data_IF_964256417846
#
_entry.id   IF_964256417846
#
_cell.length_a   1.000
_cell.length_b   1.000
_cell.length_c   1.000
_cell.angle_alpha   90.00
_cell.angle_beta   90.00
_cell.angle_gamma   90.00
#
_symmetry.space_group_name_H-M   'P 1'
#
loop_
_entity.id
_entity.type
_entity.pdbx_description
1 polymer ?
#
# COMPACT_ATOMS: atom_id res chain seq x y z
N UNK A 1 -10.72 -18.95 -29.54
CA UNK A 1 -9.44 -18.24 -29.30
C UNK A 1 -9.63 -16.49 -29.25
N UNK A 2 -8.74 -16.45 -28.30
CA UNK A 2 -8.80 -15.13 -28.31
C UNK A 2 -8.39 -14.02 -29.41
N UNK A 3 -9.01 -12.69 -30.01
CA UNK A 3 -8.10 -12.62 -31.81
C UNK A 3 -7.18 -11.27 -30.71
N UNK A 4 -6.65 -10.78 -29.90
CA UNK A 4 -5.80 -10.22 -29.00
C UNK A 4 -4.70 -11.32 -28.75
N UNK A 5 -3.26 -11.14 -29.08
CA UNK A 5 -2.14 -11.55 -28.24
C UNK A 5 -2.18 -11.24 -27.31
N UNK A 6 -1.51 -11.49 -26.08
CA UNK A 6 -0.68 -11.18 -24.59
C UNK A 6 0.80 -10.25 -25.31
N UNK A 7 0.60 -9.43 -24.67
CA UNK A 7 2.26 -8.40 -24.56
C UNK A 7 2.99 -9.38 -24.74
N UNK A 8 4.12 -9.63 -25.57
CA UNK A 8 5.31 -10.85 -25.89
C UNK A 8 6.24 -10.66 -25.15
N UNK A 9 6.48 -9.43 -24.69
CA UNK A 9 7.74 -8.51 -23.65
C UNK A 9 7.58 -7.73 -22.59
N UNK A 10 7.90 -8.29 -21.64
CA UNK A 10 7.82 -6.81 -20.30
C UNK A 10 8.48 -6.06 -20.64
N UNK A 11 9.89 -6.11 -21.42
CA UNK A 11 10.10 -4.51 -22.01
C UNK A 11 9.32 -3.95 -23.33
N UNK A 12 8.47 -3.24 -22.88
CA UNK A 12 7.54 -3.14 -23.93
C UNK A 12 7.20 -1.49 -23.51
N UNK A 13 7.52 -0.41 -24.12
CA UNK A 13 7.43 1.03 -23.80
C UNK A 13 6.25 1.40 -23.21
N UNK A 14 4.77 0.89 -23.49
CA UNK A 14 3.90 0.99 -21.90
C UNK A 14 3.94 0.12 -20.99
N UNK A 15 4.35 -0.95 -21.33
CA UNK A 15 4.85 -1.42 -19.35
C UNK A 15 6.09 -0.86 -18.51
N UNK A 16 6.84 -0.71 -19.17
CA UNK A 16 7.95 0.15 -18.65
C UNK A 16 7.70 1.57 -18.37
N UNK A 17 6.98 2.40 -18.92
CA UNK A 17 6.09 3.37 -18.82
C UNK A 17 4.99 3.76 -17.83
N UNK A 18 4.09 2.36 -17.53
CA UNK A 18 3.11 2.31 -16.59
C UNK A 18 3.92 1.84 -15.26
N UNK A 19 5.27 1.19 -15.11
CA UNK A 19 5.72 0.57 -13.76
C UNK A 19 6.54 2.31 -13.67
N UNK A 20 7.12 2.63 -14.39
CA UNK A 20 7.70 3.69 -13.77
C UNK A 20 7.25 4.67 -13.33
N UNK A 21 5.71 5.46 -13.89
CA UNK A 21 4.87 6.20 -13.28
C UNK A 21 4.05 5.57 -12.41
N UNK A 22 3.63 4.51 -11.93
CA UNK A 22 3.42 3.81 -10.69
C UNK A 22 4.40 3.72 -9.53
N UNK A 23 5.82 3.79 -9.76
CA UNK A 23 6.90 4.07 -9.05
C UNK A 23 6.69 5.61 -8.37
N UNK A 24 7.09 6.22 -9.55
CA UNK A 24 7.00 7.77 -8.93
C UNK A 24 5.90 8.08 -8.23
N UNK A 25 4.51 7.80 -8.48
CA UNK A 25 3.33 7.91 -7.54
C UNK A 25 3.81 7.54 -6.21
N UNK A 26 3.58 6.12 -6.16
CA UNK A 26 4.10 5.41 -4.81
C UNK A 26 5.19 6.04 -3.85
N UNK A 27 6.37 6.40 -4.93
CA UNK A 27 7.48 6.72 -4.21
C UNK A 27 7.41 8.46 -3.19
N UNK A 28 6.78 9.25 -4.52
CA UNK A 28 5.73 10.57 -3.73
C UNK A 28 5.39 10.46 -2.71
N UNK A 29 4.36 9.25 -2.57
CA UNK A 29 3.24 9.05 -1.47
C UNK A 29 3.93 8.87 0.31
N UNK A 30 5.22 7.71 -0.17
CA UNK A 30 6.27 7.05 0.66
C UNK A 30 7.02 8.32 1.08
N UNK A 31 7.63 9.52 0.07
CA UNK A 31 8.01 10.69 1.09
C UNK A 31 7.15 11.94 1.28
N UNK A 32 5.77 12.10 1.46
CA UNK A 32 4.98 12.81 1.81
C UNK A 32 4.67 12.66 3.48
N UNK A 33 4.20 10.94 3.33
CA UNK A 33 3.90 10.18 4.87
C UNK A 33 4.94 10.32 5.85
N UNK A 34 6.40 10.24 4.98
CA UNK A 34 7.78 10.53 5.83
C UNK A 34 7.92 11.78 6.18
N UNK A 35 7.50 12.59 5.57
CA UNK A 35 7.89 14.07 5.78
C UNK A 35 6.57 14.40 7.00
N UNK A 36 5.65 14.01 6.94
CA UNK A 36 4.67 14.37 8.04
C UNK A 36 4.75 13.56 9.08
N UNK A 37 5.05 12.39 8.88
CA UNK A 37 5.54 11.95 10.37
C UNK A 37 6.73 12.81 10.78
N UNK A 38 7.91 13.14 10.60
CA UNK A 38 9.07 14.08 11.14
C UNK A 38 8.93 15.29 11.23
N UNK A 39 7.28 15.84 10.81
CA UNK A 39 7.08 17.37 10.83
C UNK A 39 6.29 17.17 12.58
N UNK A 40 5.64 16.17 12.23
CA UNK A 40 4.30 15.53 13.67
C UNK A 40 5.29 15.31 14.79
N UNK A 41 6.35 14.45 14.86
CA UNK A 41 6.99 13.68 15.65
C UNK A 41 8.88 13.92 15.44
N UNK A 42 9.28 14.99 15.67
CA UNK A 42 10.64 15.27 14.92
C UNK A 42 11.55 14.16 15.98
N UNK A 43 12.82 13.84 15.20
CA UNK A 43 13.08 12.95 15.79
C UNK A 43 14.66 13.48 15.99
N UNK A 44 15.37 13.08 17.05
CA UNK A 44 16.36 13.03 17.60
C UNK A 44 17.21 12.15 16.67
N UNK A 45 19.16 12.05 16.95
CA UNK A 45 19.99 10.97 16.47
C UNK A 45 19.28 9.84 16.54
N UNK A 46 19.03 8.72 14.98
CA UNK A 46 18.70 7.85 15.38
C UNK A 46 19.55 6.83 15.89
N UNK A 47 19.59 6.22 17.06
CA UNK A 47 20.41 5.09 17.17
C UNK A 47 19.97 4.19 17.00
N UNK A 48 20.89 3.16 16.07
CA UNK A 48 20.64 2.54 14.99
C UNK A 48 21.28 0.67 16.04
N UNK A 49 21.02 0.71 17.26
CA UNK A 49 21.07 -0.59 18.36
C UNK A 49 20.23 0.00 19.56
N UNK A 50 19.31 0.47 19.07
CA UNK A 50 17.72 0.83 20.38
C UNK A 50 17.12 -0.15 19.66
N UNK A 51 16.34 -1.20 20.56
CA UNK A 51 15.21 -2.10 20.52
C UNK A 51 14.12 -1.37 19.73
N UNK A 52 13.31 -2.32 19.24
CA UNK A 52 12.60 -1.79 18.39
C UNK A 52 10.97 -0.84 19.09
N UNK A 53 10.98 0.34 18.86
CA UNK A 53 9.40 0.76 19.32
C UNK A 53 8.70 1.63 18.47
N UNK A 54 7.22 1.27 18.95
CA UNK A 54 6.04 1.47 18.36
C UNK A 54 6.21 3.05 18.13
N UNK A 55 5.98 3.23 17.44
CA UNK A 55 6.20 4.91 16.62
C UNK A 55 5.48 5.51 15.27
N UNK A 56 5.30 6.61 15.79
CA UNK A 56 4.27 7.17 14.43
C UNK A 56 4.95 6.97 12.73
N UNK A 57 5.87 7.02 12.98
CA UNK A 57 6.74 6.43 11.52
C UNK A 57 6.75 5.15 10.76
N UNK A 58 6.86 4.59 11.71
CA UNK A 58 6.64 3.08 12.05
C UNK A 58 5.33 2.93 11.46
N UNK A 59 4.40 3.11 11.79
CA UNK A 59 3.06 2.60 11.71
C UNK A 59 2.35 3.79 10.61
N UNK A 60 3.03 4.78 10.46
CA UNK A 60 2.35 5.71 8.95
C UNK A 60 2.93 4.70 7.63
N UNK A 61 4.46 4.27 7.60
CA UNK A 61 4.76 4.23 6.60
C UNK A 61 4.25 2.61 6.54
N UNK A 62 4.28 1.63 7.31
CA UNK A 62 3.31 0.36 7.24
C UNK A 62 2.38 0.37 6.59
N UNK A 63 1.31 0.94 7.23
CA UNK A 63 -0.45 1.82 6.58
C UNK A 63 0.23 2.09 5.23
N UNK A 64 0.85 2.88 5.01
CA UNK A 64 0.89 3.39 3.64
C UNK A 64 1.79 2.21 2.43
N UNK A 65 2.64 1.39 3.07
CA UNK A 65 3.24 0.53 2.48
C UNK A 65 2.00 -0.82 2.05
N UNK A 66 1.03 -0.85 3.37
CA UNK A 66 0.13 -1.99 2.40
C UNK A 66 -0.96 -1.53 1.91
N UNK A 67 -1.37 0.09 1.69
CA UNK A 67 -2.17 0.31 0.59
C UNK A 67 -1.84 0.59 -0.75
N UNK A 68 -0.46 0.79 -0.75
CA UNK A 68 0.44 0.93 -1.92
C UNK A 68 0.40 -0.81 -2.74
N UNK A 69 0.58 -1.45 -1.68
CA UNK A 69 0.54 -2.73 -2.09
C UNK A 69 -0.86 -3.19 -2.56
N UNK A 70 -1.82 -2.98 -1.86
CA UNK A 70 -3.29 -3.65 -2.27
C UNK A 70 -3.90 -2.99 -3.71
N UNK A 71 -3.24 -1.51 -4.04
CA UNK A 71 -3.62 -0.56 -5.19
C UNK A 71 -2.70 -1.24 -6.21
N UNK A 72 -1.13 -1.44 -6.03
CA UNK A 72 -0.42 -1.96 -7.16
C UNK A 72 -1.30 -3.64 -7.80
N UNK A 73 -1.40 -4.21 -6.38
CA UNK A 73 -2.39 -5.23 -7.09
C UNK A 73 -3.57 -5.44 -8.29
N UNK A 74 -4.16 -4.29 -7.36
CA UNK A 74 -5.38 -4.28 -7.85
C UNK A 74 -5.36 -3.48 -9.21
N UNK A 75 -4.35 -2.33 -9.21
CA UNK A 75 -4.35 -1.40 -10.94
C UNK A 75 -3.39 -2.33 -11.89
N UNK A 76 -2.77 -3.39 -11.14
CA UNK A 76 -1.93 -4.13 -12.36
C UNK A 76 -2.64 -5.42 -12.82
N UNK A 77 -3.88 -5.95 -11.77
CA UNK A 77 -5.06 -6.75 -12.26
C UNK A 77 -5.64 -6.85 -14.25
N UNK A 78 -4.68 -8.02 -14.88
CA UNK A 78 -5.09 -8.12 -16.00
C UNK A 78 -6.76 -8.78 -16.27
N UNK A 79 -8.02 -8.52 -16.14
CA UNK A 79 -9.15 -9.08 -17.12
C UNK A 79 -8.90 -9.73 -18.32
N UNK A 80 -10.29 -10.17 -18.63
CA UNK A 80 -10.22 -10.59 -19.70
C UNK A 80 -9.77 -9.26 -21.22
N UNK A 81 -9.21 -10.37 -22.25
CA UNK A 81 -9.83 -11.92 -22.56
C UNK A 81 -8.35 -12.13 -22.09
N UNK A 82 -7.80 -12.71 -21.82
CA UNK A 82 -6.85 -13.34 -20.71
C UNK A 82 -7.05 -14.05 -19.65
N UNK A 83 -7.67 -13.05 -18.76
CA UNK A 83 -7.87 -13.76 -17.59
C UNK A 83 -9.49 -13.40 -17.18
N UNK A 84 -10.38 -14.24 -16.17
CA UNK A 84 -11.23 -13.36 -15.47
C UNK A 84 -11.63 -12.12 -15.02
N UNK A 85 -12.40 -11.65 -15.52
CA UNK A 85 -12.50 -10.52 -14.94
C UNK A 85 -12.44 -10.60 -13.02
N UNK A 86 -12.01 -9.23 -12.75
CA UNK A 86 -11.89 -9.18 -11.27
C UNK A 86 -13.10 -9.61 -10.13
N UNK A 87 -14.29 -9.35 -11.02
CA UNK A 87 -15.68 -9.26 -10.02
C UNK A 87 -16.37 -10.83 -10.47
N UNK A 88 -15.44 -11.28 -11.28
CA UNK A 88 -16.08 -13.22 -11.50
C UNK A 88 -14.79 -13.73 -10.76
N UNK A 89 -13.61 -13.29 -10.80
CA UNK A 89 -12.65 -14.39 -9.81
C UNK A 89 -12.91 -13.46 -8.23
N UNK A 90 -13.60 -14.75 -7.25
CA UNK A 90 -14.32 -14.30 -6.34
C UNK A 90 -13.33 -14.39 -5.32
N UNK A 91 -12.54 -15.50 -5.27
CA UNK A 91 -11.00 -15.74 -4.54
C UNK A 91 -10.26 -14.63 -4.36
N UNK A 92 -10.11 -13.67 -5.63
CA UNK A 92 -9.65 -12.53 -6.31
C UNK A 92 -10.05 -11.24 -5.28
N UNK A 93 -11.44 -11.07 -5.00
CA UNK A 93 -11.98 -10.26 -5.11
C UNK A 93 -12.41 -9.95 -3.59
N UNK A 94 -12.68 -11.40 -3.07
CA UNK A 94 -12.66 -11.47 -1.54
C UNK A 94 -10.97 -10.87 -0.66
N UNK A 95 -10.46 -11.62 -1.48
CA UNK A 95 -8.86 -11.44 -0.69
C UNK A 95 -8.50 -9.98 -0.49
N UNK A 96 -8.36 -9.23 -1.80
CA UNK A 96 -8.36 -7.69 -2.41
C UNK A 96 -9.66 -6.69 -1.12
N UNK A 97 -10.63 -7.65 -1.20
CA UNK A 97 -11.69 -6.61 -0.23
C UNK A 97 -11.49 -6.80 0.97
N UNK A 98 -11.11 -7.74 1.48
CA UNK A 98 -10.22 -8.24 2.96
C UNK A 98 -8.96 -6.97 3.04
N UNK A 99 -8.44 -7.43 2.29
CA UNK A 99 -6.66 -6.26 2.80
C UNK A 99 -7.00 -4.59 2.25
N UNK A 100 -8.08 -4.19 1.56
CA UNK A 100 -8.49 -2.99 1.65
C UNK A 100 -9.14 -3.06 3.19
N UNK A 101 -10.29 -3.45 3.36
CA UNK A 101 -10.93 -3.18 4.83
C UNK A 101 -9.97 -3.62 6.25
N UNK A 102 -9.02 -3.80 5.87
CA UNK A 102 -7.89 -4.69 7.38
C UNK A 102 -6.90 -3.28 6.83
N UNK A 103 -6.49 -2.60 5.81
CA UNK A 103 -5.78 -1.72 5.33
C UNK A 103 -6.85 -0.26 6.05
N UNK A 104 -7.93 0.35 6.04
CA UNK A 104 -9.14 1.21 6.21
C UNK A 104 -9.46 0.82 8.36
N UNK A 105 -9.28 -0.65 8.57
CA UNK A 105 -9.36 -0.69 10.15
C UNK A 105 -8.06 -0.47 10.99
N UNK A 106 -6.88 -0.57 10.28
CA UNK A 106 -5.99 -0.34 10.72
C UNK A 106 -5.87 0.95 10.74
N UNK A 107 -6.02 2.15 9.55
CA UNK A 107 -5.57 3.02 9.30
C UNK A 107 -6.92 3.92 10.42
N UNK A 108 -7.89 3.82 10.15
CA UNK A 108 -8.66 4.22 11.24
C UNK A 108 -8.54 4.02 13.31
N UNK A 109 -7.40 3.48 13.34
CA UNK A 109 -7.75 2.55 14.34
C UNK A 109 -8.45 2.60 15.47
N UNK A 110 -9.71 1.80 14.95
CA UNK A 110 -10.82 1.60 15.34
C UNK A 110 -10.53 0.07 16.72
N UNK A 111 -9.79 -0.68 16.04
CA UNK A 111 -9.79 -1.97 16.88
C UNK A 111 -8.43 -1.94 18.10
N UNK A 112 -8.08 -1.64 19.06
CA UNK A 112 -7.08 -1.48 20.03
C UNK A 112 -6.44 -2.58 19.70
N UNK A 113 -6.82 -3.74 19.82
CA UNK A 113 -6.39 -5.29 19.96
C UNK A 113 -5.19 -5.40 18.68
N UNK A 114 -5.79 -4.76 17.31
CA UNK A 114 -4.96 -5.37 16.27
C UNK A 114 -3.76 -3.80 16.04
N UNK A 115 -4.16 -2.89 16.77
CA UNK A 115 -3.12 -1.74 16.99
C UNK A 115 -2.53 -2.16 17.76
N UNK A 116 -2.35 -2.72 19.06
CA UNK A 116 -1.36 -3.15 19.75
C UNK A 116 -0.48 -4.90 19.40
N UNK A 117 -1.05 -5.85 18.98
CA UNK A 117 -1.05 -6.70 17.91
C UNK A 117 0.34 -6.13 16.83
N UNK A 118 -0.17 -5.29 15.73
CA UNK A 118 0.45 -4.71 14.81
C UNK A 118 2.11 -3.91 15.10
N UNK A 119 1.77 -3.63 16.77
CA UNK A 119 2.56 -2.43 17.24
C UNK A 119 2.48 -1.46 16.66
N UNK A 120 1.44 -0.81 16.34
CA UNK A 120 0.97 0.79 16.15
C UNK A 120 0.53 1.38 16.72
N UNK A 121 0.75 2.88 16.24
CA UNK A 121 0.62 4.00 17.29
C UNK A 121 -0.77 5.00 16.09
N UNK A 122 -1.46 5.73 16.94
CA UNK A 122 -2.51 6.62 16.84
C UNK A 122 -2.01 7.16 16.09
N UNK A 123 -2.33 7.25 14.85
CA UNK A 123 -2.14 8.11 13.51
C UNK A 123 -2.97 9.48 13.78
N UNK A 124 -2.37 10.58 13.92
CA UNK A 124 -3.49 12.04 13.78
C UNK A 124 -4.63 11.98 13.14
N UNK A 125 -5.83 12.68 13.63
CA UNK A 125 -6.32 12.94 12.81
C UNK A 125 -6.36 13.90 11.59
N UNK A 126 -5.52 14.60 11.43
CA UNK A 126 -5.13 15.63 10.55
C UNK A 126 -4.61 14.59 9.15
N UNK A 127 -4.30 13.65 9.04
CA UNK A 127 -3.62 12.72 8.35
C UNK A 127 -4.23 11.50 8.19
N UNK A 128 -5.75 11.47 8.28
CA UNK A 128 -6.87 10.44 7.71
C UNK A 128 -7.10 11.47 7.24
N UNK A 129 -6.76 10.81 5.80
CA UNK A 129 -7.78 10.93 4.46
C UNK A 129 -9.32 10.44 4.17
#
# INVERSE_FOLDING_TARGET
LAKQRPTPNIFNAYTLLTVSLQFLVHFGCLLYVVQEAHITEPRDKIDLEAEFKPNLLNSAVYIMAMALQVSTFTVNYRGRPFMESLMENKPMLYSLLFSGCAVFTLASGVSPELTEKFELVQLPAQVCI
#
